data_IF_467019515837
#
_entry.id   IF_467019515837
#
_cell.length_a   1.000
_cell.length_b   1.000
_cell.length_c   1.000
_cell.angle_alpha   90.00
_cell.angle_beta   90.00
_cell.angle_gamma   90.00
#
_symmetry.space_group_name_H-M   'P 1'
#
loop_
_entity.id
_entity.type
_entity.pdbx_description
1 polymer ?
#
# COMPACT_ATOMS: atom_id res chain seq x y z
N UNK A 1 2.64 -17.32 -14.80
CA UNK A 1 2.02 -16.33 -15.77
C UNK A 1 3.45 -16.26 -16.54
N UNK A 2 3.50 -15.56 -17.93
CA UNK A 2 4.10 -15.74 -18.59
C UNK A 2 4.82 -13.96 -19.28
N UNK A 3 6.39 -14.27 -18.94
CA UNK A 3 6.17 -12.47 -19.16
C UNK A 3 7.14 -12.45 -20.77
N UNK A 4 6.56 -11.29 -21.06
CA UNK A 4 7.03 -11.06 -22.68
C UNK A 4 8.25 -10.21 -23.05
N UNK A 5 9.57 -10.48 -23.09
CA UNK A 5 10.47 -9.90 -22.77
C UNK A 5 11.36 -9.15 -24.14
N UNK A 6 11.49 -7.82 -24.41
CA UNK A 6 12.10 -7.57 -25.34
C UNK A 6 13.34 -6.58 -25.05
N UNK A 7 14.61 -6.96 -25.68
CA UNK A 7 16.10 -6.76 -25.19
C UNK A 7 16.38 -6.31 -23.84
N UNK A 8 15.62 -7.48 -23.08
CA UNK A 8 15.44 -7.46 -21.52
C UNK A 8 14.79 -6.31 -21.02
N UNK A 9 13.88 -5.69 -21.45
CA UNK A 9 12.57 -5.34 -21.13
C UNK A 9 11.53 -5.99 -20.85
N UNK A 10 10.50 -5.96 -20.61
CA UNK A 10 9.10 -6.44 -19.67
C UNK A 10 8.33 -5.21 -21.18
N UNK A 11 7.60 -6.13 -21.98
CA UNK A 11 6.16 -5.93 -22.44
C UNK A 11 5.48 -5.66 -22.19
N UNK A 12 4.89 -6.58 -21.00
CA UNK A 12 3.57 -7.62 -20.47
C UNK A 12 4.02 -8.38 -20.17
N UNK A 13 3.09 -9.17 -19.48
CA UNK A 13 2.61 -10.69 -19.05
C UNK A 13 1.01 -11.08 -19.20
N UNK A 14 1.00 -12.28 -19.78
CA UNK A 14 0.11 -13.44 -20.33
C UNK A 14 0.11 -14.65 -19.66
N UNK A 15 -1.59 -15.20 -19.36
CA UNK A 15 -1.42 -16.59 -18.48
C UNK A 15 -1.58 -17.59 -19.75
N UNK A 16 -2.14 -16.06 -20.82
CA UNK A 16 -2.17 -17.52 -22.27
C UNK A 16 -1.29 -16.94 -23.41
N UNK A 17 -0.19 -16.72 -23.87
CA UNK A 17 0.16 -16.40 -25.12
C UNK A 17 -0.81 -16.59 -26.42
N UNK A 18 -1.25 -15.61 -26.81
CA UNK A 18 -1.37 -16.03 -28.84
C UNK A 18 -0.98 -16.66 -29.38
N UNK A 19 0.11 -17.79 -29.92
CA UNK A 19 0.92 -18.48 -30.58
C UNK A 19 0.21 -18.01 -32.19
N UNK A 20 1.06 -17.61 -33.02
CA UNK A 20 0.96 -17.36 -34.53
C UNK A 20 1.99 -18.22 -35.41
N UNK A 21 1.89 -18.44 -36.40
CA UNK A 21 2.70 -18.75 -37.51
C UNK A 21 2.69 -18.05 -38.93
N UNK A 22 3.34 -17.47 -39.57
CA UNK A 22 2.52 -17.16 -40.65
C UNK A 22 2.50 -18.58 -42.06
N UNK A 23 1.46 -18.24 -42.49
CA UNK A 23 0.92 -19.14 -43.87
C UNK A 23 1.99 -18.50 -45.16
N UNK A 24 1.88 -19.69 -46.00
CA UNK A 24 2.05 -19.02 -47.38
C UNK A 24 1.83 -17.88 -48.16
N UNK A 25 0.52 -17.79 -47.50
CA UNK A 25 0.45 -16.07 -48.77
C UNK A 25 0.60 -15.54 -47.46
N UNK A 26 1.59 -15.90 -46.55
CA UNK A 26 2.01 -14.13 -45.53
C UNK A 26 0.96 -13.94 -44.85
N UNK A 27 -0.03 -13.84 -44.30
CA UNK A 27 -1.11 -13.72 -43.14
C UNK A 27 -0.27 -14.91 -41.87
N UNK A 28 -0.59 -13.96 -41.12
CA UNK A 28 -0.31 -14.58 -40.05
C UNK A 28 -1.94 -15.83 -39.19
N UNK A 29 -1.82 -16.65 -38.62
CA UNK A 29 -2.89 -17.43 -38.23
C UNK A 29 -2.37 -18.05 -36.77
N UNK A 30 -3.30 -18.38 -36.47
CA UNK A 30 -3.27 -19.03 -34.57
C UNK A 30 -2.91 -20.43 -35.05
N UNK A 31 -1.98 -20.76 -33.99
CA UNK A 31 -1.16 -22.20 -33.87
C UNK A 31 -1.03 -22.51 -32.63
N UNK A 32 -0.66 -23.44 -32.09
CA UNK A 32 -0.29 -24.10 -31.01
C UNK A 32 1.44 -24.29 -30.91
N UNK A 33 1.71 -23.67 -30.06
CA UNK A 33 2.89 -23.32 -29.60
C UNK A 33 4.07 -24.17 -29.86
N UNK A 34 3.98 -25.40 -30.19
CA UNK A 34 4.81 -26.19 -31.13
C UNK A 34 5.24 -26.22 -32.53
N UNK A 35 4.47 -25.27 -32.83
CA UNK A 35 4.45 -24.82 -34.41
C UNK A 35 4.59 -23.35 -34.17
N UNK A 36 4.58 -22.47 -33.25
CA UNK A 36 4.97 -20.93 -33.29
C UNK A 36 5.99 -20.56 -33.79
N UNK A 37 6.33 -18.96 -34.85
CA UNK A 37 7.41 -18.76 -34.80
C UNK A 37 7.02 -17.33 -34.32
N UNK A 38 6.06 -16.98 -33.85
CA UNK A 38 5.91 -15.68 -33.13
C UNK A 38 4.31 -15.58 -32.24
N UNK A 39 4.03 -14.54 -31.56
CA UNK A 39 2.77 -14.53 -30.58
C UNK A 39 2.65 -13.19 -31.14
N UNK A 40 0.60 -12.93 -30.76
CA UNK A 40 0.50 -11.82 -30.73
C UNK A 40 0.33 -10.84 -29.49
N UNK A 41 1.13 -10.33 -29.26
CA UNK A 41 -0.09 -9.06 -28.19
C UNK A 41 0.17 -8.06 -28.45
N UNK A 42 -0.81 -7.03 -27.98
CA UNK A 42 -1.69 -6.38 -27.63
C UNK A 42 -1.96 -5.72 -29.60
N UNK A 43 -2.71 -6.38 -30.37
CA UNK A 43 -2.50 -6.37 -31.67
C UNK A 43 -1.12 -6.14 -32.07
N UNK A 44 0.03 -6.51 -32.12
CA UNK A 44 1.18 -6.42 -32.89
C UNK A 44 1.67 -7.99 -32.34
N UNK A 45 2.52 -8.22 -33.62
CA UNK A 45 2.86 -9.14 -34.01
C UNK A 45 4.46 -9.41 -33.71
N UNK A 46 5.01 -10.09 -32.95
CA UNK A 46 6.36 -10.69 -32.16
C UNK A 46 6.96 -12.01 -32.97
N UNK A 47 8.04 -11.73 -33.34
CA UNK A 47 8.86 -12.92 -33.20
C UNK A 47 9.62 -13.69 -31.79
N UNK A 48 9.13 -15.08 -31.80
CA UNK A 48 10.08 -15.36 -30.90
C UNK A 48 11.30 -16.10 -31.03
N UNK A 49 12.32 -16.09 -30.34
CA UNK A 49 13.61 -15.51 -30.70
C UNK A 49 13.79 -17.26 -30.32
N UNK A 50 14.68 -17.84 -31.27
CA UNK A 50 15.12 -19.28 -31.59
C UNK A 50 14.69 -19.92 -32.45
N UNK A 51 13.08 -19.25 -32.84
CA UNK A 51 12.35 -20.10 -33.70
C UNK A 51 12.53 -19.41 -35.27
N UNK A 52 11.91 -19.67 -36.06
CA UNK A 52 11.95 -19.38 -37.31
C UNK A 52 11.73 -17.79 -37.74
N UNK A 53 12.53 -17.39 -38.09
CA UNK A 53 12.73 -15.64 -38.50
C UNK A 53 11.43 -14.93 -39.41
N UNK A 54 10.65 -13.88 -38.68
CA UNK A 54 9.83 -13.01 -39.09
C UNK A 54 9.81 -12.04 -39.58
N UNK A 55 9.80 -11.72 -40.75
CA UNK A 55 10.38 -10.53 -41.20
C UNK A 55 9.56 -9.11 -40.74
N UNK A 56 10.28 -8.65 -41.09
CA UNK A 56 9.56 -7.38 -40.08
C UNK A 56 9.37 -6.99 -38.67
N UNK A 57 9.30 -8.60 -38.14
CA UNK A 57 8.82 -8.31 -36.69
C UNK A 57 9.86 -8.06 -35.51
N UNK A 58 9.79 -7.82 -34.69
CA UNK A 58 10.62 -7.79 -33.81
C UNK A 58 10.90 -9.08 -32.71
N UNK A 59 12.21 -9.26 -31.80
CA UNK A 59 12.25 -10.42 -31.05
C UNK A 59 11.65 -9.95 -30.06
N UNK A 60 11.36 -11.38 -29.24
CA UNK A 60 10.72 -11.50 -27.89
C UNK A 60 11.12 -13.09 -27.25
N UNK A 61 11.38 -13.00 -26.04
CA UNK A 61 11.55 -14.03 -25.19
C UNK A 61 10.35 -13.92 -24.23
N UNK A 62 9.80 -15.28 -24.11
CA UNK A 62 8.84 -15.50 -22.83
C UNK A 62 9.53 -16.45 -22.31
N UNK A 63 9.49 -15.75 -20.62
CA UNK A 63 9.67 -16.78 -19.44
C UNK A 63 8.23 -16.78 -18.51
N UNK A 64 8.45 -17.99 -18.54
CA UNK A 64 7.50 -18.41 -17.16
C UNK A 64 7.69 -18.03 -16.10
N UNK A 65 7.18 -17.10 -15.45
CA UNK A 65 7.01 -16.58 -14.35
C UNK A 65 5.89 -17.12 -13.15
N UNK A 66 6.31 -17.58 -11.86
CA UNK A 66 5.56 -17.65 -10.83
C UNK A 66 4.47 -16.37 -10.41
N UNK A 67 3.36 -16.35 -10.71
CA UNK A 67 1.96 -15.46 -10.51
C UNK A 67 2.11 -14.78 -9.36
N UNK A 68 2.53 -16.04 -8.01
CA UNK A 68 1.79 -15.86 -6.62
C UNK A 68 3.42 -15.06 -6.22
N UNK A 69 4.75 -15.52 -6.46
CA UNK A 69 5.55 -14.97 -6.53
C UNK A 69 5.53 -13.15 -6.50
N UNK A 70 4.91 -12.71 -8.05
CA UNK A 70 5.02 -11.79 -8.42
C UNK A 70 4.10 -10.86 -7.89
N UNK A 71 3.13 -11.54 -7.37
CA UNK A 71 1.70 -10.69 -6.68
C UNK A 71 2.47 -10.48 -5.12
N UNK A 72 3.33 -11.81 -4.33
CA UNK A 72 3.77 -11.32 -3.50
C UNK A 72 4.84 -10.26 -3.66
N UNK A 73 5.67 -10.34 -4.51
CA UNK A 73 6.13 -9.05 -4.10
C UNK A 73 5.98 -7.51 -4.63
N UNK A 74 4.86 -7.56 -5.54
CA UNK A 74 3.80 -6.44 -5.53
C UNK A 74 3.13 -5.68 -4.44
N UNK A 75 2.66 -6.68 -3.38
CA UNK A 75 2.05 -6.48 -2.02
C UNK A 75 3.39 -6.19 -1.15
N UNK A 76 4.10 -6.73 -1.29
CA UNK A 76 5.45 -6.46 -0.17
C UNK A 76 6.30 -4.87 -0.79
N UNK A 77 5.86 -4.41 -2.12
CA UNK A 77 6.59 -3.22 -2.21
C UNK A 77 5.38 -2.15 -2.12
N UNK A 78 4.27 -2.52 -1.96
CA UNK A 78 3.04 -1.51 -2.04
C UNK A 78 3.01 -1.21 -0.34
N UNK A 79 3.25 -2.28 0.74
CA UNK A 79 3.29 -2.06 1.75
C UNK A 79 4.34 -1.38 2.32
N UNK A 80 5.86 -1.75 1.97
CA UNK A 80 6.98 -0.68 1.90
C UNK A 80 6.36 0.78 2.06
N UNK A 81 6.27 0.98 0.62
CA UNK A 81 5.38 2.39 0.24
C UNK A 81 4.71 3.05 1.32
N UNK A 82 3.48 2.25 1.75
CA UNK A 82 2.58 2.51 2.78
C UNK A 82 3.04 2.99 3.87
N UNK A 83 3.90 2.17 4.67
CA UNK A 83 4.41 2.53 6.01
C UNK A 83 6.08 3.83 5.21
N UNK A 84 6.75 3.35 4.85
CA UNK A 84 6.94 5.12 4.53
C UNK A 84 6.37 6.19 3.99
N UNK A 85 5.45 6.14 3.37
CA UNK A 85 4.34 6.98 3.94
C UNK A 85 3.75 7.75 4.94
N UNK A 86 3.45 6.19 5.71
CA UNK A 86 2.86 6.98 6.82
C UNK A 86 3.93 7.47 8.07
N UNK A 87 5.11 6.68 8.05
CA UNK A 87 6.01 7.12 8.84
C UNK A 87 6.82 8.98 8.47
N UNK A 88 6.61 9.29 6.94
CA UNK A 88 6.83 10.54 7.01
C UNK A 88 5.51 11.28 6.65
N UNK A 89 4.08 11.27 7.64
CA UNK A 89 2.94 11.75 7.87
C UNK A 89 2.12 12.14 6.27
N UNK A 90 2.22 11.42 5.42
CA UNK A 90 1.16 11.42 4.11
C UNK A 90 0.63 10.47 4.37
N UNK A 91 0.30 9.96 5.31
CA UNK A 91 -1.16 8.98 5.94
C UNK A 91 -1.49 9.28 7.16
N UNK A 92 -2.50 9.46 7.60
CA UNK A 92 -3.09 9.75 8.76
C UNK A 92 -3.15 8.35 9.77
N UNK A 93 -3.41 8.75 10.77
CA UNK A 93 -2.77 7.84 12.08
C UNK A 93 -3.89 6.52 11.91
N UNK A 94 -5.08 7.32 11.24
CA UNK A 94 -6.18 6.40 11.37
C UNK A 94 -6.19 5.52 10.31
N UNK A 95 -5.93 5.75 9.02
CA UNK A 95 -5.85 5.15 7.69
C UNK A 95 -4.28 4.05 8.21
N UNK A 96 -3.63 4.59 8.48
CA UNK A 96 -1.78 4.09 9.31
C UNK A 96 -2.39 2.56 10.18
N UNK A 97 -3.36 2.23 10.60
CA UNK A 97 -3.98 1.65 12.09
C UNK A 97 -4.48 0.81 11.47
N UNK A 98 -5.77 1.22 10.45
CA UNK A 98 -6.23 0.16 9.28
C UNK A 98 -5.12 -1.13 8.74
N UNK A 99 -4.07 -0.64 8.52
CA UNK A 99 -3.07 -1.43 7.97
C UNK A 99 -1.86 -1.67 9.16
N UNK A 100 -2.46 -2.37 10.22
CA UNK A 100 -1.18 -2.07 11.06
C UNK A 100 -0.11 -3.68 10.81
N UNK A 101 -0.90 -4.45 10.27
CA UNK A 101 -0.33 -5.86 9.82
C UNK A 101 0.65 -5.37 8.37
N UNK A 102 0.44 -4.02 8.14
CA UNK A 102 2.39 -4.03 7.70
C UNK A 102 3.06 -3.13 8.32
N UNK A 103 2.90 -2.88 9.55
CA UNK A 103 4.21 -2.23 10.04
C UNK A 103 4.58 -3.51 11.05
N UNK A 104 6.29 -3.05 10.71
CA UNK A 104 6.91 -3.75 11.65
C UNK A 104 6.99 -4.35 13.19
N UNK A 105 6.66 -5.55 13.54
CA UNK A 105 6.54 -5.31 15.36
C UNK A 105 7.79 -4.73 16.15
N UNK A 106 7.52 -3.89 16.93
CA UNK A 106 8.27 -3.52 18.47
C UNK A 106 9.08 -4.50 18.54
N UNK A 107 10.93 -4.12 18.58
CA UNK A 107 11.76 -5.18 18.98
C UNK A 107 12.85 -4.17 19.59
N UNK A 108 13.55 -5.20 20.36
CA UNK A 108 14.96 -4.34 20.86
C UNK A 108 15.93 -5.37 21.37
N UNK A 109 17.61 -5.31 20.91
CA UNK A 109 17.86 -3.78 20.84
C UNK A 109 18.03 -3.17 19.11
N UNK A 110 17.09 -2.27 18.93
CA UNK A 110 17.14 -1.37 17.87
C UNK A 110 17.09 0.09 17.99
N UNK A 111 17.90 0.69 17.26
CA UNK A 111 18.18 2.13 17.26
C UNK A 111 16.83 2.42 16.16
N UNK A 112 15.80 3.29 17.20
CA UNK A 112 14.48 4.07 16.37
C UNK A 112 14.72 5.57 16.19
N UNK A 113 14.51 5.80 15.22
CA UNK A 113 14.35 7.61 14.61
C UNK A 113 12.77 7.88 15.21
N UNK A 114 12.80 9.47 15.34
CA UNK A 114 11.65 9.49 15.55
C UNK A 114 10.97 9.83 13.72
N UNK A 115 8.81 9.55 14.22
CA UNK A 115 8.36 9.30 13.41
C UNK A 115 8.33 7.80 12.78
N UNK A 116 9.31 6.86 13.24
CA UNK A 116 9.02 5.34 12.88
C UNK A 116 7.56 4.53 13.69
N UNK A 117 6.87 3.97 12.90
CA UNK A 117 5.96 3.60 13.45
C UNK A 117 5.81 1.87 13.57
N UNK A 118 5.80 1.68 14.91
CA UNK A 118 6.01 -0.04 15.09
C UNK A 118 4.44 -0.57 15.83
N UNK A 119 4.04 -1.89 15.54
CA UNK A 119 3.04 -2.80 15.88
C UNK A 119 3.46 -3.21 17.35
N UNK A 120 2.98 -3.00 18.32
CA UNK A 120 3.44 -3.42 19.74
C UNK A 120 2.11 -4.93 20.10
N UNK A 121 2.55 -5.72 21.05
CA UNK A 121 2.29 -6.89 21.42
C UNK A 121 0.56 -7.00 21.98
N UNK A 122 0.18 -5.82 21.85
CA UNK A 122 -1.33 -5.29 22.28
C UNK A 122 -1.95 -5.21 20.84
N UNK A 123 -1.36 -5.26 19.53
CA UNK A 123 -1.83 -4.79 18.69
C UNK A 123 -2.00 -3.57 17.98
N UNK A 124 -1.88 -2.59 18.74
CA UNK A 124 -1.73 -1.78 18.19
C UNK A 124 -0.62 -0.71 17.16
N UNK A 125 -0.43 0.15 16.79
CA UNK A 125 0.48 1.17 16.56
C UNK A 125 0.89 1.98 17.53
N UNK A 126 2.48 2.32 17.78
CA UNK A 126 2.91 3.48 18.05
C UNK A 126 3.50 3.98 17.08
N UNK A 127 3.88 5.33 17.71
CA UNK A 127 5.03 6.66 16.72
C UNK A 127 6.10 6.95 17.49
N UNK A 128 7.09 6.83 17.39
CA UNK A 128 8.56 7.09 17.66
C UNK A 128 8.58 8.59 18.07
N UNK A 129 8.40 9.10 19.25
CA UNK A 129 8.46 10.35 19.28
C UNK A 129 10.06 11.05 19.36
N UNK A 130 10.45 10.56 19.16
CA UNK A 130 12.20 10.45 19.62
C UNK A 130 13.34 9.68 19.57
N UNK A 131 14.36 10.15 18.54
CA UNK A 131 15.82 9.07 18.08
C UNK A 131 15.54 8.40 19.10
N UNK A 132 15.58 7.11 19.41
CA UNK A 132 16.84 6.53 20.39
C UNK A 132 16.91 5.14 20.05
N UNK A 133 17.87 4.24 21.09
CA UNK A 133 18.05 3.42 21.04
C UNK A 133 17.40 2.29 22.03
N UNK A 134 16.40 1.29 21.81
CA UNK A 134 14.94 0.98 22.56
C UNK A 134 15.90 -0.29 23.64
N UNK A 135 15.01 0.15 24.75
CA UNK A 135 15.62 -1.18 25.66
C UNK A 135 14.33 -2.24 26.14
N UNK A 136 14.83 -3.37 26.60
CA UNK A 136 13.37 -4.32 27.38
C UNK A 136 12.60 -3.60 27.94
N UNK A 137 12.73 -2.14 28.96
CA UNK A 137 11.89 -1.90 29.80
C UNK A 137 11.33 -0.39 29.09
N UNK A 138 11.57 -0.11 27.93
CA UNK A 138 11.08 0.72 27.10
C UNK A 138 10.33 0.73 25.81
N UNK A 139 9.42 -0.62 26.54
CA UNK A 139 8.17 -0.80 25.66
C UNK A 139 6.87 0.27 25.19
N UNK A 140 6.69 0.41 24.15
CA UNK A 140 5.42 1.75 23.22
C UNK A 140 4.79 1.65 24.44
N UNK A 141 4.16 0.93 25.39
CA UNK A 141 2.96 0.80 25.70
C UNK A 141 3.18 1.74 27.07
N UNK A 142 4.61 1.52 27.98
CA UNK A 142 4.69 2.20 28.77
C UNK A 142 5.44 3.22 29.06
N UNK A 143 6.48 3.28 28.22
CA UNK A 143 7.11 4.50 27.57
C UNK A 143 6.59 6.05 27.11
N UNK A 144 5.58 6.23 27.63
CA UNK A 144 5.22 7.57 26.61
C UNK A 144 6.43 8.78 26.69
N UNK A 145 7.00 8.89 26.57
CA UNK A 145 8.19 9.89 26.36
C UNK A 145 8.63 9.64 25.39
N UNK A 146 8.83 8.46 24.82
CA UNK A 146 9.38 7.71 23.48
C UNK A 146 8.52 7.46 22.35
N UNK A 147 7.38 7.29 22.73
CA UNK A 147 6.19 6.46 21.93
C UNK A 147 4.54 6.79 22.25
N UNK A 148 4.23 7.50 21.57
CA UNK A 148 2.69 7.39 21.58
C UNK A 148 1.95 6.74 20.95
N UNK A 149 0.95 6.35 21.60
CA UNK A 149 0.01 5.78 20.24
C UNK A 149 -0.71 6.34 19.07
N UNK A 150 -0.74 5.35 18.05
CA UNK A 150 -1.78 6.27 16.97
C UNK A 150 -2.96 5.36 16.61
N UNK A 151 -3.01 4.42 17.55
CA UNK A 151 -4.13 3.14 17.11
C UNK A 151 -4.96 2.89 18.28
N UNK A 152 -5.53 3.28 18.86
CA UNK A 152 -7.07 2.89 19.37
C UNK A 152 -7.83 2.78 18.31
N UNK A 153 -8.07 2.33 17.44
CA UNK A 153 -9.98 2.10 16.31
C UNK A 153 -11.00 2.07 17.96
N UNK A 154 -10.85 1.72 19.31
CA UNK A 154 -11.41 2.16 19.97
C UNK A 154 -11.97 3.08 21.17
N UNK A 155 -10.54 3.90 21.02
CA UNK A 155 -10.36 5.48 21.31
C UNK A 155 -11.88 6.56 20.81
N UNK A 156 -12.71 6.06 21.85
CA UNK A 156 -13.93 7.48 21.61
C UNK A 156 -13.58 8.59 20.69
N UNK A 157 -12.35 9.05 21.33
CA UNK A 157 -11.99 10.43 20.44
C UNK A 157 -10.63 10.75 20.23
N UNK A 158 -10.44 9.67 19.17
CA UNK A 158 -8.71 10.18 18.54
C UNK A 158 -8.14 11.40 18.41
N UNK A 159 -7.12 11.47 18.06
CA UNK A 159 -6.48 12.94 17.88
C UNK A 159 -6.83 13.48 16.59
N UNK A 160 -7.01 14.57 16.13
CA UNK A 160 -7.84 15.17 14.72
C UNK A 160 -6.36 14.95 14.10
N UNK A 161 -6.55 14.66 12.42
CA UNK A 161 -5.10 14.76 11.80
C UNK A 161 -5.90 15.42 10.61
N UNK A 162 -5.65 16.27 10.06
CA UNK A 162 -5.78 16.53 8.31
C UNK A 162 -5.95 15.86 7.24
N UNK A 163 -7.47 15.85 6.98
CA UNK A 163 -6.94 14.90 5.50
C UNK A 163 -6.53 15.58 4.59
N UNK A 164 -5.87 14.59 3.73
CA UNK A 164 -5.40 14.79 2.64
C UNK A 164 -6.14 14.44 1.39
N UNK A 165 -7.00 13.69 1.48
CA UNK A 165 -7.79 14.16 -0.04
C UNK A 165 -9.42 13.03 0.52
N UNK A 166 -10.29 12.86 -0.62
CA UNK A 166 -11.50 12.47 -0.38
C UNK A 166 -11.65 11.02 0.51
N UNK A 167 -10.21 10.12 0.87
CA UNK A 167 -10.39 8.95 1.20
C UNK A 167 -9.92 8.54 2.26
N UNK A 168 -9.36 9.82 3.07
CA UNK A 168 -8.88 9.86 4.72
C UNK A 168 -9.96 10.93 5.26
N UNK A 169 -11.22 11.80 4.23
CA UNK A 169 -12.18 12.60 4.89
C UNK A 169 -13.23 11.64 5.99
N UNK A 170 -13.23 12.71 6.81
CA UNK A 170 -14.01 12.02 8.20
C UNK A 170 -15.76 11.74 8.11
N UNK A 171 -16.04 10.54 8.32
CA UNK A 171 -17.83 10.57 8.03
C UNK A 171 -18.56 11.13 9.16
N UNK A 172 -20.34 11.09 8.57
CA UNK A 172 -20.73 11.84 9.59
C UNK A 172 -20.79 11.29 10.61
N UNK A 173 -20.77 11.58 12.33
CA UNK A 173 -20.48 11.15 13.53
C UNK A 173 -19.58 10.39 13.65
N UNK A 174 -18.14 11.13 13.03
CA UNK A 174 -16.91 10.68 13.70
C UNK A 174 -16.27 11.65 14.77
N UNK A 175 -16.11 11.29 15.31
CA UNK A 175 -15.31 11.50 16.91
C UNK A 175 -13.62 11.70 16.94
N UNK A 176 -13.61 13.13 17.28
CA UNK A 176 -11.98 13.71 17.37
C UNK A 176 -11.60 14.59 18.37
N UNK A 177 -10.50 14.27 18.88
CA UNK A 177 -9.88 15.57 20.12
C UNK A 177 -8.99 16.58 19.24
N UNK A 178 -9.46 17.62 19.66
CA UNK A 178 -8.55 18.67 19.02
C UNK A 178 -8.35 19.86 19.90
N UNK A 179 -7.48 20.49 19.52
CA UNK A 179 -6.65 21.63 21.05
C UNK A 179 -7.56 21.50 22.26
N UNK A 180 -7.88 20.21 22.66
CA UNK A 180 -7.60 19.44 24.23
C UNK A 180 -9.63 19.38 24.38
N UNK A 181 -9.98 19.50 23.49
CA UNK A 181 -11.94 19.49 23.51
C UNK A 181 -12.22 18.52 22.03
N UNK A 182 -13.05 17.69 22.68
CA UNK A 182 -13.93 17.07 21.94
C UNK A 182 -14.75 17.34 20.73
N UNK A 183 -14.62 16.98 19.44
CA UNK A 183 -15.48 16.94 18.84
C UNK A 183 -15.97 15.80 17.35
N UNK A 184 -17.54 16.15 16.91
CA UNK A 184 -18.23 15.47 16.02
C UNK A 184 -18.56 15.99 14.93
N UNK A 185 -18.31 15.26 13.91
CA UNK A 185 -18.25 15.80 12.53
C UNK A 185 -19.49 15.43 12.13
N UNK A 186 -20.53 16.85 11.97
CA UNK A 186 -21.82 16.74 11.58
C UNK A 186 -21.87 16.54 9.94
N UNK A 187 -21.12 16.17 8.79
CA UNK A 187 -20.82 16.01 7.72
C UNK A 187 -20.05 15.11 7.34
N UNK A 188 -20.25 13.98 5.52
CA UNK A 188 -20.25 13.32 5.59
C UNK A 188 -18.80 13.92 4.84
N UNK A 189 -17.50 12.94 4.33
CA UNK A 189 -16.97 13.78 3.77
C UNK A 189 -16.19 14.74 4.36
N UNK A 190 -15.92 15.13 5.87
CA UNK A 190 -15.35 16.01 6.29
C UNK A 190 -13.75 15.65 6.15
N UNK A 191 -13.58 17.10 5.93
CA UNK A 191 -11.74 17.60 5.62
C UNK A 191 -11.34 18.64 6.10
N UNK A 192 -12.08 20.02 7.11
CA UNK A 192 -12.03 20.79 7.51
C UNK A 192 -11.93 20.32 9.06
N UNK A 193 -10.68 21.70 9.43
CA UNK A 193 -10.17 21.61 11.00
C UNK A 193 -11.51 22.02 11.79
N UNK A 194 -11.79 20.40 13.13
CA UNK A 194 -12.58 21.22 13.88
C UNK A 194 -12.33 22.51 14.60
N UNK A 195 -13.91 23.16 14.97
CA UNK A 195 -14.09 24.63 15.67
C UNK A 195 -13.52 25.67 13.79
N UNK A 196 -13.68 24.89 12.89
CA UNK A 196 -13.92 25.95 11.66
C UNK A 196 -15.05 25.20 10.82
N UNK A 197 -15.21 24.18 10.28
CA UNK A 197 -16.45 23.94 9.53
C UNK A 197 -17.26 22.72 9.86
N UNK A 198 -18.33 22.25 10.13
CA UNK A 198 -18.61 21.07 10.01
C UNK A 198 -18.52 19.84 10.74
N UNK A 199 -18.18 20.29 12.39
CA UNK A 199 -17.88 19.99 13.71
C UNK A 199 -18.71 20.73 14.54
N UNK A 200 -19.32 19.85 15.73
CA UNK A 200 -20.20 20.12 16.59
C UNK A 200 -19.09 19.78 17.89
N UNK A 201 -18.63 20.87 19.18
CA UNK A 201 -18.17 20.55 20.39
C UNK A 201 -18.88 19.36 21.11
N UNK A 202 -18.63 18.18 21.24
CA UNK A 202 -19.14 17.80 22.55
C UNK A 202 -18.93 18.04 23.29
N UNK A 203 -19.90 18.26 24.10
CA UNK A 203 -20.30 18.59 25.61
C UNK A 203 -19.70 17.31 26.56
N UNK A 204 -18.45 18.00 27.04
CA UNK A 204 -17.61 17.09 28.24
C UNK A 204 -19.16 16.60 29.35
N UNK A 205 -19.59 15.65 29.28
CA UNK A 205 -19.98 14.99 30.17
C UNK A 205 -19.08 14.84 31.23
N UNK A 206 -18.80 16.11 32.01
CA UNK A 206 -17.89 16.13 33.36
C UNK A 206 -19.73 16.19 34.01
N UNK A 207 -20.41 15.07 34.21
CA UNK A 207 -20.71 14.63 34.89
C UNK A 207 -21.72 13.07 35.89
N UNK A 208 -20.63 12.76 36.68
CA UNK A 208 -21.47 12.39 37.41
C UNK A 208 -20.73 11.54 38.86
N UNK A 209 -20.46 12.62 39.70
CA UNK A 209 -20.43 12.44 40.91
C UNK A 209 -18.85 11.74 41.85
#
# INVERSE_FOLDING_TARGET
MIKIIKDGTSLGMTEAPTYVRQAENGCFVLCQEAEATGIAHNGTVYHLLGREALEGAESVILEETDAGEEIERTATTNGIVFTTMAEAGNIDDVTAAEHADLFSPWAYPVNYTAGQIRRYTDGKLYKCLQAHTSQADWTPDTAVSLWVSISDPAEEWPEWSQPMGAHDAYAQGAKVSHNGKHWISDVAANVWEPGVYGWTEAADDAAEV
#
